data_IF_171848835814
#
_entry.id   IF_171848835814
#
_cell.length_a   1.000
_cell.length_b   1.000
_cell.length_c   1.000
_cell.angle_alpha   90.00
_cell.angle_beta   90.00
_cell.angle_gamma   90.00
#
_symmetry.space_group_name_H-M   'P 1'
#
loop_
_entity.id
_entity.type
_entity.pdbx_description
1 polymer ?
#
# COMPACT_ATOMS: atom_id res chain seq x y z
N UNK A 1 12.41 -14.33 1.55
CA UNK A 1 11.90 -14.60 0.18
C UNK A 1 10.68 -14.87 0.26
N UNK A 2 9.99 -14.63 -0.94
CA UNK A 2 8.48 -14.71 -0.99
C UNK A 2 7.44 -14.58 -0.15
N UNK A 3 7.64 -15.17 1.04
CA UNK A 3 6.61 -15.61 1.93
C UNK A 3 6.74 -14.30 2.87
N UNK A 4 7.65 -13.51 3.52
CA UNK A 4 7.61 -12.64 3.50
C UNK A 4 6.80 -11.39 2.97
N UNK A 5 7.12 -11.64 1.84
CA UNK A 5 6.57 -10.36 1.12
C UNK A 5 4.41 -10.56 1.28
N UNK A 6 3.85 -11.87 1.14
CA UNK A 6 2.52 -11.87 1.40
C UNK A 6 2.41 -11.18 3.24
N UNK A 7 3.01 -11.52 3.81
CA UNK A 7 3.08 -10.62 4.93
C UNK A 7 3.02 -9.30 5.54
N UNK A 8 3.56 -8.96 4.84
CA UNK A 8 4.02 -7.54 4.58
C UNK A 8 3.20 -6.95 3.46
N UNK A 9 2.25 -7.06 3.01
CA UNK A 9 1.20 -7.32 1.99
C UNK A 9 0.09 -6.84 2.50
N UNK A 10 -0.09 -7.89 3.57
CA UNK A 10 -1.34 -8.11 4.05
C UNK A 10 -1.17 -7.31 5.51
N UNK A 11 -0.04 -6.98 5.98
CA UNK A 11 0.23 -6.01 6.91
C UNK A 11 -0.20 -4.65 6.54
N UNK A 12 0.31 -4.34 5.44
CA UNK A 12 0.25 -2.54 4.44
C UNK A 12 -1.46 -2.57 3.99
N UNK A 13 -2.28 -3.77 3.68
CA UNK A 13 -4.14 -4.20 3.37
C UNK A 13 -4.27 -3.19 4.82
N UNK A 14 -4.22 -3.67 5.76
CA UNK A 14 -4.90 -3.79 7.19
C UNK A 14 -4.34 -2.74 7.81
N UNK A 15 -3.17 -1.97 7.76
CA UNK A 15 -2.87 -0.73 7.81
C UNK A 15 -3.34 0.66 7.07
N UNK A 16 -3.34 0.30 6.07
CA UNK A 16 -3.97 1.67 4.88
C UNK A 16 -5.50 1.04 4.52
N UNK A 17 -6.39 0.21 5.08
CA UNK A 17 -7.28 0.15 4.92
C UNK A 17 -7.84 -0.04 3.62
N UNK A 18 -6.96 -0.67 2.26
CA UNK A 18 -6.98 -0.53 1.09
C UNK A 18 -6.65 -1.34 0.51
N UNK A 19 -6.53 -1.92 -0.71
CA UNK A 19 -6.27 -3.11 -1.52
C UNK A 19 -4.37 -2.37 -1.51
N UNK A 20 -3.45 -3.44 -1.23
CA UNK A 20 -2.37 -2.83 -1.46
C UNK A 20 -1.27 -4.39 -2.15
N UNK A 21 -0.80 -3.78 -3.41
CA UNK A 21 0.27 -5.03 -4.36
C UNK A 21 1.67 -4.78 -4.06
N UNK A 22 2.46 -6.20 -4.22
CA UNK A 22 4.32 -5.88 -3.71
C UNK A 22 4.35 -5.90 -5.32
N UNK A 23 5.24 -5.55 -5.48
CA UNK A 23 5.81 -5.94 -7.25
C UNK A 23 7.42 -5.84 -7.05
N UNK A 24 8.11 -6.83 -7.26
CA UNK A 24 9.49 -6.29 -7.50
C UNK A 24 10.28 -7.11 -8.72
N UNK A 25 10.44 -5.77 -9.15
CA UNK A 25 11.35 -6.68 -10.53
C UNK A 25 13.01 -6.77 -10.54
N UNK A 26 13.45 -7.39 -11.30
CA UNK A 26 15.18 -7.46 -10.94
C UNK A 26 15.39 -6.51 -10.94
N UNK A 27 15.01 -4.89 -11.11
CA UNK A 27 15.46 -3.53 -11.47
C UNK A 27 15.03 -2.98 -10.14
N UNK A 28 14.28 -3.55 -9.30
CA UNK A 28 13.58 -2.92 -7.77
C UNK A 28 12.50 -3.33 -7.74
N UNK A 29 11.19 -2.42 -6.87
CA UNK A 29 10.29 -2.41 -6.16
C UNK A 29 9.21 -1.72 -6.26
N UNK A 30 8.07 -1.84 -6.60
CA UNK A 30 7.12 -1.05 -6.13
C UNK A 30 5.63 -1.35 -5.47
N UNK A 31 5.39 -0.33 -4.74
CA UNK A 31 4.49 -0.40 -3.76
C UNK A 31 2.85 0.16 -4.29
N UNK A 32 2.12 -1.12 -4.67
CA UNK A 32 0.54 -0.38 -5.06
C UNK A 32 -0.27 0.00 -4.56
N UNK A 33 -0.63 0.83 -4.03
CA UNK A 33 -2.45 1.44 -3.43
C UNK A 33 -3.39 1.29 -3.90
N UNK A 34 -4.47 0.76 -4.06
CA UNK A 34 -5.59 1.28 -4.31
C UNK A 34 -6.24 2.38 -3.58
N UNK A 35 -7.26 3.13 -4.48
CA UNK A 35 -8.25 3.77 -3.91
C UNK A 35 -9.27 3.65 -5.24
N UNK A 36 -10.77 3.89 -3.98
CA UNK A 36 -11.77 3.50 -4.77
C UNK A 36 -12.50 4.74 -5.16
N UNK A 37 -12.79 5.80 -4.15
CA UNK A 37 -13.59 7.24 -4.60
C UNK A 37 -12.55 8.66 -3.51
N UNK A 38 -12.60 9.50 -3.54
CA UNK A 38 -12.09 10.57 -3.33
C UNK A 38 -11.43 10.45 -1.70
N UNK A 39 -12.96 9.73 -0.62
CA UNK A 39 -12.50 9.88 0.46
C UNK A 39 -11.59 8.82 0.88
N UNK A 40 -11.34 7.57 0.58
CA UNK A 40 -10.34 6.78 0.37
C UNK A 40 -8.60 7.67 0.50
N UNK A 41 -8.75 8.37 -0.85
CA UNK A 41 -7.25 9.09 -0.66
C UNK A 41 -6.86 10.08 -0.08
N UNK A 42 -8.30 10.92 0.68
CA UNK A 42 -8.08 11.73 1.83
C UNK A 42 -7.31 11.14 2.96
N UNK A 43 -8.03 10.02 3.37
CA UNK A 43 -7.88 9.17 4.13
C UNK A 43 -6.60 9.02 4.19
N UNK A 44 -6.00 7.92 3.08
CA UNK A 44 -4.27 7.72 2.87
C UNK A 44 -3.22 8.72 2.82
N UNK A 45 -3.59 9.54 2.49
CA UNK A 45 -3.09 10.64 2.96
C UNK A 45 -2.74 11.25 4.31
N UNK A 46 -3.80 11.30 5.07
CA UNK A 46 -3.91 11.18 6.61
C UNK A 46 -2.80 10.06 6.99
N UNK A 47 -2.80 8.54 6.56
CA UNK A 47 -2.17 7.96 7.50
C UNK A 47 -0.85 8.26 7.29
N UNK A 48 -0.48 8.31 5.56
CA UNK A 48 1.12 8.57 5.33
C UNK A 48 1.35 10.03 5.49
N UNK A 49 0.68 11.09 6.57
CA UNK A 49 1.40 12.16 7.04
C UNK A 49 1.89 13.42 6.12
N UNK A 50 1.15 12.89 5.04
CA UNK A 50 1.28 14.01 3.65
C UNK A 50 0.48 14.85 4.08
N UNK A 51 1.07 16.60 4.05
CA UNK A 51 0.01 17.31 4.12
C UNK A 51 0.17 18.48 2.98
N UNK A 52 -0.84 18.79 1.99
CA UNK A 52 -0.80 19.67 0.69
C UNK A 52 -1.25 21.24 1.27
#
# INVERSE_FOLDING_TARGET
TPAHWQALQDALQQKLGTRVRLRADGKGGRIEIAFFEAGDLDRLLQILDVQL
#
